data_IF_619541601203
#
_entry.id   IF_619541601203
#
_cell.length_a   1.000
_cell.length_b   1.000
_cell.length_c   1.000
_cell.angle_alpha   90.00
_cell.angle_beta   90.00
_cell.angle_gamma   90.00
#
_symmetry.space_group_name_H-M   'P 1'
#
loop_
_entity.id
_entity.type
_entity.pdbx_description
1 polymer ?
#
# COMPACT_ATOMS: atom_id res chain seq x y z
N UNK A 1 12.95 -26.47 3.90
CA UNK A 1 11.76 -25.57 3.19
C UNK A 1 11.93 -24.36 4.02
N UNK A 2 12.33 -23.15 3.85
CA UNK A 2 12.21 -22.30 4.65
C UNK A 2 11.01 -21.63 5.05
N UNK A 3 10.80 -21.30 6.20
CA UNK A 3 9.62 -20.53 7.18
C UNK A 3 9.29 -19.38 6.25
N UNK A 4 8.32 -19.10 5.52
CA UNK A 4 8.11 -17.84 5.04
C UNK A 4 7.21 -16.64 6.41
N UNK A 5 8.22 -15.88 6.61
CA UNK A 5 7.15 -14.54 7.75
C UNK A 5 6.18 -14.20 7.43
N UNK A 6 5.59 -14.42 9.03
CA UNK A 6 3.97 -14.21 8.65
C UNK A 6 3.69 -12.98 8.26
N UNK A 7 4.19 -11.80 8.16
CA UNK A 7 4.14 -10.64 7.70
C UNK A 7 4.49 -10.50 5.89
N UNK A 8 5.06 -11.72 5.48
CA UNK A 8 5.48 -11.85 4.56
C UNK A 8 4.07 -12.22 3.47
N UNK A 9 4.02 -13.72 4.34
CA UNK A 9 2.36 -14.39 3.60
C UNK A 9 1.15 -13.17 3.79
N UNK A 10 1.19 -12.95 4.77
CA UNK A 10 -0.17 -11.42 4.77
C UNK A 10 0.05 -10.91 3.61
N UNK A 11 1.48 -9.77 3.35
CA UNK A 11 1.53 -8.68 2.17
C UNK A 11 1.18 -9.73 0.75
N UNK A 12 1.77 -10.93 0.61
CA UNK A 12 1.57 -11.77 -0.58
C UNK A 12 -0.47 -12.09 -0.95
N UNK A 13 -0.89 -12.26 0.02
CA UNK A 13 -2.67 -12.58 0.75
C UNK A 13 -3.18 -11.34 -0.21
N UNK A 14 -3.11 -10.31 0.40
CA UNK A 14 -3.18 -8.77 0.30
C UNK A 14 -3.19 -8.18 -0.52
N UNK A 15 -1.63 -8.37 -1.00
CA UNK A 15 -1.44 -8.08 -2.82
C UNK A 15 -2.28 -8.95 -3.71
N UNK A 16 -2.12 -10.35 -3.88
CA UNK A 16 -3.20 -10.87 -4.58
C UNK A 16 -4.27 -10.66 -4.81
N UNK A 17 -5.11 -10.05 -3.72
CA UNK A 17 -6.80 -9.77 -3.51
C UNK A 17 -6.85 -8.45 -4.10
N UNK A 18 -6.01 -7.53 -3.81
CA UNK A 18 -5.92 -5.95 -4.59
C UNK A 18 -5.54 -6.00 -6.09
N UNK A 19 -4.38 -6.53 -6.31
CA UNK A 19 -4.11 -6.81 -7.93
C UNK A 19 -4.96 -7.46 -8.50
N UNK A 20 -6.15 -8.39 -8.05
CA UNK A 20 -6.96 -8.79 -9.17
C UNK A 20 -8.08 -8.20 -9.49
N UNK A 21 -8.78 -6.90 -8.42
CA UNK A 21 -9.40 -6.04 -8.38
C UNK A 21 -9.01 -4.65 -9.06
N UNK A 22 -7.68 -4.19 -9.45
CA UNK A 22 -7.13 -3.23 -10.27
C UNK A 22 -5.90 -3.30 -10.90
N UNK A 23 -5.19 -2.51 -11.30
CA UNK A 23 -3.96 -2.68 -12.18
C UNK A 23 -3.06 -2.64 -11.28
N UNK A 24 -1.76 -3.36 -11.42
CA UNK A 24 -0.88 -3.17 -10.47
C UNK A 24 -0.07 -2.09 -10.84
N UNK A 25 0.38 -1.55 -9.68
CA UNK A 25 1.54 -0.30 -9.71
C UNK A 25 2.82 -0.94 -9.03
N UNK A 26 4.08 -1.49 -9.82
CA UNK A 26 4.89 -1.10 -9.26
C UNK A 26 5.93 -0.50 -9.11
N UNK A 27 6.39 0.03 -7.59
CA UNK A 27 6.75 0.86 -6.79
C UNK A 27 8.68 0.72 -6.69
N UNK A 28 9.00 1.56 -7.21
CA UNK A 28 10.81 1.29 -6.23
C UNK A 28 10.58 1.97 -4.93
N UNK A 29 10.56 0.89 -4.03
CA UNK A 29 10.87 1.11 -2.61
C UNK A 29 12.40 1.60 -1.97
N UNK A 30 13.22 1.63 -3.16
CA UNK A 30 14.84 2.55 -2.83
C UNK A 30 14.32 3.81 -3.05
N UNK A 31 13.40 4.15 -4.17
CA UNK A 31 13.34 5.55 -4.78
C UNK A 31 12.20 6.22 -3.53
N UNK A 32 11.22 5.70 -2.99
CA UNK A 32 10.68 6.19 -1.74
C UNK A 32 11.59 6.23 -0.51
N UNK A 33 12.28 5.20 -0.29
CA UNK A 33 13.32 5.31 0.89
C UNK A 33 14.00 6.61 1.07
N UNK A 34 14.94 6.69 -0.18
CA UNK A 34 15.74 7.73 -0.39
C UNK A 34 14.81 9.11 -0.43
N UNK A 35 13.67 9.55 -0.33
CA UNK A 35 13.27 10.42 -0.08
C UNK A 35 12.20 10.85 1.00
N UNK A 36 12.21 9.92 1.99
CA UNK A 36 12.00 9.76 3.11
C UNK A 36 10.94 8.97 3.11
N UNK A 37 9.87 8.87 2.24
CA UNK A 37 8.80 8.48 1.83
C UNK A 37 7.93 7.37 2.15
N UNK A 38 8.87 6.57 3.12
CA UNK A 38 8.59 5.11 3.73
C UNK A 38 8.30 3.67 2.63
N UNK A 39 7.67 3.32 2.72
CA UNK A 39 7.86 2.11 2.48
C UNK A 39 5.99 1.57 1.70
N UNK A 40 5.99 1.20 0.77
CA UNK A 40 4.67 0.66 0.31
C UNK A 40 4.76 -0.62 -0.07
N UNK A 41 3.30 -1.04 0.59
CA UNK A 41 3.53 -2.93 0.98
C UNK A 41 2.15 -3.45 -0.48
N UNK A 42 1.33 -2.65 -1.00
CA UNK A 42 0.26 -2.96 -1.88
C UNK A 42 -0.03 -1.41 -2.83
N UNK A 43 0.29 -1.30 -3.91
CA UNK A 43 0.07 0.09 -4.59
C UNK A 43 -0.85 -0.43 -6.18
N UNK A 44 -2.33 -0.24 -6.74
CA UNK A 44 -2.64 -0.27 -8.11
C UNK A 44 -3.33 0.74 -8.20
N UNK A 45 -3.74 0.94 -9.74
CA UNK A 45 -4.80 1.63 -9.94
C UNK A 45 -5.71 1.03 -9.60
N UNK A 46 -7.19 1.60 -9.41
CA UNK A 46 -8.44 1.17 -9.01
C UNK A 46 -9.34 2.12 -9.90
N UNK A 47 -10.76 2.18 -10.82
CA UNK A 47 -11.72 2.45 -10.87
C UNK A 47 -12.49 2.97 -10.08
N UNK A 48 -12.78 4.05 -9.10
CA UNK A 48 -13.54 4.46 -8.42
C UNK A 48 -14.95 5.50 -9.03
N UNK A 49 -16.08 5.68 -9.11
CA UNK A 49 -17.45 6.42 -9.30
C UNK A 49 -16.61 7.30 -10.74
N UNK A 50 -16.09 6.32 -11.77
CA UNK A 50 -15.39 6.87 -12.96
C UNK A 50 -14.38 7.58 -13.32
N UNK A 51 -13.54 7.48 -12.11
CA UNK A 51 -12.52 8.21 -11.91
C UNK A 51 -11.64 7.45 -11.26
N UNK A 52 -9.82 6.92 -12.16
CA UNK A 52 -8.68 6.22 -11.84
C UNK A 52 -7.87 7.37 -10.59
N UNK A 53 -7.75 6.24 -9.51
CA UNK A 53 -7.16 6.41 -8.41
C UNK A 53 -6.33 5.83 -8.29
N UNK A 54 -5.33 6.31 -7.68
CA UNK A 54 -4.10 5.65 -7.08
C UNK A 54 -4.10 4.95 -5.42
N UNK A 55 -4.61 3.70 -5.39
CA UNK A 55 -5.06 2.89 -4.08
C UNK A 55 -3.30 2.81 -3.74
N UNK A 56 -2.95 3.19 -2.25
CA UNK A 56 -1.97 2.74 -1.21
C UNK A 56 -2.07 2.00 -0.34
N UNK A 57 -1.96 0.54 -0.12
CA UNK A 57 -2.87 -0.14 0.89
C UNK A 57 -1.29 -0.76 1.65
N UNK A 58 -1.17 -0.01 2.73
CA UNK A 58 -0.36 -0.68 4.35
C UNK A 58 -1.22 -2.10 4.48
N UNK A 59 -0.39 -2.75 5.02
CA UNK A 59 -0.61 -4.16 5.07
C UNK A 59 -0.69 -4.71 6.68
N UNK A 60 -1.06 -4.84 7.53
CA UNK A 60 -0.76 -5.29 9.38
C UNK A 60 -1.20 -6.47 9.02
N UNK A 61 -0.24 -7.47 9.96
CA UNK A 61 -0.75 -8.67 10.23
C UNK A 61 -1.81 -8.66 11.67
N UNK A 62 -2.10 -7.99 12.49
CA UNK A 62 -2.36 -7.86 13.33
C UNK A 62 -3.88 -7.05 13.55
N UNK A 63 -4.86 -7.02 13.86
CA UNK A 63 -6.00 -6.36 13.92
C UNK A 63 -6.51 -5.30 15.06
N UNK A 64 -5.40 -5.06 15.83
CA UNK A 64 -5.15 -3.93 16.79
C UNK A 64 -3.84 -3.17 16.46
N UNK A 65 -3.52 -2.77 15.41
CA UNK A 65 -2.61 -2.02 14.44
C UNK A 65 -3.04 -1.44 13.85
N UNK A 66 -2.81 0.20 14.54
CA UNK A 66 -2.94 1.58 13.82
C UNK A 66 -1.59 1.91 13.53
N UNK A 67 -1.31 3.29 12.27
CA UNK A 67 -0.32 3.65 12.06
C UNK A 67 0.17 5.24 13.32
N UNK A 68 1.49 4.59 12.84
CA UNK A 68 2.21 5.66 14.07
C UNK A 68 2.15 6.83 13.20
N UNK A 69 2.06 8.34 14.17
CA UNK A 69 2.39 9.25 13.40
C UNK A 69 3.60 9.04 12.17
N UNK A 70 4.40 8.95 12.73
CA UNK A 70 5.79 8.63 11.54
C UNK A 70 5.07 8.10 10.21
N UNK A 71 5.23 7.40 10.85
CA UNK A 71 4.55 6.04 9.47
C UNK A 71 3.21 6.65 8.59
N UNK A 72 2.54 6.94 8.85
CA UNK A 72 1.02 7.88 8.40
C UNK A 72 1.78 8.99 7.74
N UNK A 73 2.91 10.07 8.48
CA UNK A 73 3.03 11.06 7.75
C UNK A 73 4.06 10.74 6.57
N UNK A 74 4.78 9.02 6.41
CA UNK A 74 5.73 9.05 5.01
C UNK A 74 4.87 8.15 4.20
N UNK A 75 4.34 7.84 4.64
CA UNK A 75 3.13 7.38 3.76
C UNK A 75 1.74 8.61 2.93
N UNK A 76 1.52 9.75 3.65
CA UNK A 76 0.70 10.06 3.27
C UNK A 76 1.40 10.82 2.03
N UNK A 77 3.03 11.27 2.52
CA UNK A 77 4.04 11.89 2.01
C UNK A 77 4.48 10.70 0.21
N UNK A 78 4.51 9.60 0.59
CA UNK A 78 4.45 8.80 -0.88
C UNK A 78 2.58 8.75 -1.55
N UNK A 79 2.06 8.97 -1.12
CA UNK A 79 0.86 9.23 -1.75
C UNK A 79 0.96 10.31 -2.60
N UNK A 80 1.26 11.68 -2.15
CA UNK A 80 1.45 12.95 -2.12
C UNK A 80 2.30 12.82 -4.00
N UNK A 81 3.70 12.10 -3.16
CA UNK A 81 4.39 12.30 -4.75
C UNK A 81 4.44 11.22 -5.63
N UNK A 82 3.05 9.88 -5.66
CA UNK A 82 2.90 9.51 -6.60
C UNK A 82 1.88 10.10 -7.04
N UNK A 83 1.24 10.53 -6.36
CA UNK A 83 -0.40 11.01 -7.64
C UNK A 83 0.51 12.15 -8.26
N UNK A 84 1.51 12.91 -8.00
CA UNK A 84 1.88 13.60 -9.25
C UNK A 84 3.06 13.06 -9.93
N UNK A 85 3.54 11.98 -9.77
CA UNK A 85 4.26 10.76 -10.81
C UNK A 85 3.29 10.45 -11.98
N UNK A 86 2.04 10.09 -11.24
CA UNK A 86 1.08 9.48 -12.71
C UNK A 86 -0.02 10.39 -12.74
N UNK A 87 0.03 11.69 -12.21
CA UNK A 87 -1.37 12.79 -12.49
C UNK A 87 -2.47 11.97 -12.39
N UNK A 88 -2.70 11.57 -11.09
CA UNK A 88 -4.34 11.00 -10.70
C UNK A 88 -4.39 11.27 -9.36
N UNK A 89 -5.13 11.23 -8.69
CA UNK A 89 -5.78 11.14 -7.14
C UNK A 89 -5.15 9.85 -6.71
N UNK A 90 -4.92 9.84 -5.14
CA UNK A 90 -4.43 9.10 -4.46
C UNK A 90 -5.32 8.71 -3.19
N UNK A 91 -5.49 7.56 -2.47
CA UNK A 91 -5.56 7.40 -1.40
C UNK A 91 -4.77 6.42 -1.08
N UNK A 92 -4.56 6.46 1.19
CA UNK A 92 -4.15 5.62 1.62
C UNK A 92 -5.02 5.13 2.49
N UNK A 93 -4.70 3.43 2.60
CA UNK A 93 -6.15 2.55 3.60
C UNK A 93 -4.86 1.58 3.98
N UNK A 94 -5.69 1.39 4.82
CA UNK A 94 -5.00 0.35 6.53
C UNK A 94 -5.93 -1.16 6.08
N UNK A 95 -5.10 -1.88 5.54
CA UNK A 95 -5.84 -3.42 5.46
C UNK A 95 -4.77 -3.69 6.98
N UNK A 96 -5.66 -4.42 7.78
CA UNK A 96 -5.70 -5.38 9.11
C UNK A 96 -6.03 -6.73 8.75
N UNK A 97 -6.23 -7.81 9.32
CA UNK A 97 -6.51 -9.08 9.21
C UNK A 97 -8.17 -9.24 9.75
N UNK A 98 -8.98 -8.98 8.99
CA UNK A 98 -10.42 -9.24 9.85
C UNK A 98 -10.82 -10.97 10.15
N UNK A 99 -10.40 -10.94 11.98
CA UNK A 99 -10.62 -12.36 12.26
C UNK A 99 -12.04 -12.94 11.41
N UNK A 100 -11.54 -14.37 10.83
CA UNK A 100 -12.68 -15.43 10.63
C UNK A 100 -13.18 -15.78 11.78
#
# INVERSE_FOLDING_TARGET
MKTFDVGLKEELRWSRFFHERGVPVLVSQDLLRKRGLGQVDVCFFKKERGRIILKLIEVKSSPHTFFSQKQRRRLLGACSFLSKVFNVPSSLSLCIPTGF
#
